data_IF_645423842730
#
_entry.id   IF_645423842730
#
_cell.length_a   1.000
_cell.length_b   1.000
_cell.length_c   1.000
_cell.angle_alpha   90.00
_cell.angle_beta   90.00
_cell.angle_gamma   90.00
#
_symmetry.space_group_name_H-M   'P 1'
#
loop_
_entity.id
_entity.type
_entity.pdbx_description
1 polymer ?
#
# COMPACT_ATOMS: atom_id res chain seq x y z
N UNK A 1 -13.24 -4.27 8.65
CA UNK A 1 -13.94 -5.10 7.79
C UNK A 1 -13.63 -6.89 8.67
N UNK A 2 -14.28 -7.40 9.52
CA UNK A 2 -13.82 -9.24 9.50
C UNK A 2 -13.82 -9.87 8.13
N UNK A 3 -14.51 -9.45 7.14
CA UNK A 3 -15.34 -9.77 6.10
C UNK A 3 -14.00 -10.37 5.41
N UNK A 4 -13.33 -8.79 5.13
CA UNK A 4 -12.31 -8.57 4.28
C UNK A 4 -10.71 -9.27 4.62
N UNK A 5 -10.73 -9.05 6.11
CA UNK A 5 -9.87 -9.86 7.08
C UNK A 5 -9.89 -11.69 6.63
N UNK A 6 -11.21 -11.74 6.63
CA UNK A 6 -11.21 -13.66 6.28
C UNK A 6 -11.08 -13.33 4.45
N UNK A 7 -11.50 -12.80 3.84
CA UNK A 7 -11.66 -13.13 2.66
C UNK A 7 -9.79 -13.21 2.35
N UNK A 8 -8.99 -12.24 2.24
CA UNK A 8 -7.33 -12.31 2.26
C UNK A 8 -6.71 -12.95 2.95
N UNK A 9 -7.36 -13.85 3.91
CA UNK A 9 -6.47 -15.05 4.52
C UNK A 9 -6.95 -16.47 3.79
N UNK A 10 -8.01 -16.40 3.45
CA UNK A 10 -8.39 -17.32 1.95
C UNK A 10 -7.76 -17.07 0.99
N UNK A 11 -7.47 -15.97 0.37
CA UNK A 11 -6.96 -15.62 -0.70
C UNK A 11 -5.43 -16.22 -0.71
N UNK A 12 -4.90 -16.25 0.60
CA UNK A 12 -3.72 -16.70 0.98
C UNK A 12 -3.37 -18.30 1.43
N UNK A 13 -4.70 -18.86 1.52
CA UNK A 13 -4.69 -20.17 1.50
C UNK A 13 -4.31 -20.43 0.04
N UNK A 14 -4.94 -20.02 -1.04
CA UNK A 14 -5.67 -20.61 -1.72
C UNK A 14 -4.32 -20.09 -2.89
N UNK A 15 -3.64 -19.76 -2.50
CA UNK A 15 -2.04 -18.89 -2.89
C UNK A 15 -2.30 -17.65 -4.25
N UNK A 16 -3.11 -17.14 -4.08
CA UNK A 16 -3.97 -15.67 -4.60
C UNK A 16 -2.98 -14.55 -3.86
N UNK A 17 -2.19 -14.25 -5.03
CA UNK A 17 -1.90 -12.96 -3.98
C UNK A 17 -2.61 -12.06 -4.11
N UNK A 18 -2.59 -11.10 -3.38
CA UNK A 18 -3.34 -9.95 -2.80
C UNK A 18 -2.36 -8.88 -2.37
N UNK A 19 -2.48 -8.17 -3.35
CA UNK A 19 -1.88 -6.90 -4.00
C UNK A 19 -2.24 -5.71 -3.34
N UNK A 20 -1.49 -4.80 -2.28
CA UNK A 20 -2.00 -3.46 -1.46
C UNK A 20 -2.49 -2.22 -2.69
N UNK A 21 -3.16 -1.38 -1.99
CA UNK A 21 -3.98 -0.70 -2.81
C UNK A 21 -2.89 0.39 -3.13
N UNK A 22 -3.12 0.91 -4.28
CA UNK A 22 -2.35 1.65 -5.04
C UNK A 22 -2.82 3.00 -6.21
N UNK A 23 -3.01 3.87 -5.79
CA UNK A 23 -3.61 5.18 -6.66
C UNK A 23 -3.74 5.12 -8.08
N UNK A 24 -3.02 4.96 -8.80
CA UNK A 24 -2.14 4.29 -9.94
C UNK A 24 -3.11 3.10 -10.74
N UNK A 25 -3.48 1.91 -9.87
CA UNK A 25 -3.73 0.95 -10.13
C UNK A 25 -4.86 0.52 -9.70
N UNK A 26 -5.35 0.57 -8.39
CA UNK A 26 -6.55 -0.25 -7.84
C UNK A 26 -8.13 0.55 -8.05
N UNK A 27 -9.05 -0.16 -7.93
CA UNK A 27 -10.36 0.52 -8.80
C UNK A 27 -11.03 0.70 -7.18
N UNK A 28 -12.17 1.47 -7.08
CA UNK A 28 -12.95 1.49 -6.32
C UNK A 28 -13.20 0.17 -5.15
N UNK A 29 -13.61 -0.79 -5.72
CA UNK A 29 -14.06 -2.48 -5.55
C UNK A 29 -12.34 -2.78 -5.83
N UNK A 30 -12.06 -4.00 -5.43
CA UNK A 30 -11.39 -5.32 -5.70
C UNK A 30 -11.22 -5.51 -6.76
N UNK A 31 -9.85 -5.89 -7.86
CA UNK A 31 -9.93 -5.90 -8.99
C UNK A 31 -8.97 -6.96 -9.42
N UNK A 32 -8.94 -7.88 -10.79
CA UNK A 32 -7.99 -8.95 -10.51
C UNK A 32 -7.02 -8.30 -12.20
N UNK A 33 -5.95 -8.06 -11.50
CA UNK A 33 -4.77 -7.98 -12.59
C UNK A 33 -3.69 -8.65 -12.61
N UNK A 34 -2.60 -8.72 -13.14
CA UNK A 34 -1.11 -8.96 -13.74
C UNK A 34 -0.69 -8.96 -12.70
N UNK A 35 0.11 -9.54 -12.04
CA UNK A 35 1.58 -9.45 -10.96
C UNK A 35 2.39 -9.13 -11.91
N UNK A 36 3.17 -8.00 -11.91
CA UNK A 36 4.52 -7.73 -12.44
C UNK A 36 5.81 -8.99 -12.18
N UNK A 37 5.99 -9.55 -11.51
CA UNK A 37 6.41 -9.92 -11.45
C UNK A 37 6.73 -11.31 -12.17
N UNK A 38 5.86 -12.13 -12.31
CA UNK A 38 5.15 -13.30 -12.44
C UNK A 38 4.17 -13.64 -13.40
N UNK A 39 3.82 -12.52 -14.36
CA UNK A 39 2.02 -12.66 -14.97
C UNK A 39 1.19 -13.33 -14.49
N UNK A 40 1.25 -13.73 -13.43
CA UNK A 40 0.33 -14.60 -11.86
C UNK A 40 -0.61 -13.73 -11.79
N UNK A 41 -2.15 -14.35 -11.71
CA UNK A 41 -2.81 -13.39 -11.49
C UNK A 41 -3.64 -12.93 -10.42
N UNK A 42 -3.20 -11.52 -9.93
CA UNK A 42 -3.77 -10.98 -8.39
C UNK A 42 -4.22 -10.35 -8.21
N UNK A 43 -5.01 -10.15 -7.45
CA UNK A 43 -6.08 -9.39 -6.27
C UNK A 43 -5.69 -8.05 -6.01
N UNK A 44 -5.98 -6.73 -6.63
CA UNK A 44 -5.65 -5.55 -6.32
C UNK A 44 -6.64 -4.99 -5.19
N UNK A 45 -6.13 -4.77 -3.79
CA UNK A 45 -6.79 -3.91 -3.07
C UNK A 45 -7.58 -3.36 -3.05
N UNK A 46 -9.21 -3.00 -2.92
CA UNK A 46 -9.82 -2.25 -3.38
C UNK A 46 -9.86 -0.99 -2.41
N UNK A 47 -10.01 0.29 -3.32
CA UNK A 47 -9.98 1.85 -2.24
C UNK A 47 -10.31 2.01 -1.37
N UNK A 48 -12.34 1.27 -1.68
CA UNK A 48 -13.10 2.00 -0.68
C UNK A 48 -13.16 0.91 0.47
N UNK A 49 -12.45 -0.33 0.17
CA UNK A 49 -12.32 -1.08 1.48
C UNK A 49 -11.61 -0.74 2.42
N UNK A 50 -10.63 -0.01 2.23
CA UNK A 50 -10.06 1.27 3.37
C UNK A 50 -10.46 1.74 3.99
N UNK A 51 -10.88 1.50 5.68
CA UNK A 51 -11.79 2.33 6.51
C UNK A 51 -10.91 4.25 6.34
N UNK A 52 -12.73 4.47 6.72
CA UNK A 52 -12.28 5.96 6.44
C UNK A 52 -12.83 6.18 4.55
N UNK A 53 -12.19 5.73 3.61
CA UNK A 53 -12.18 5.79 2.43
C UNK A 53 -13.93 5.47 1.76
N UNK A 54 -14.56 6.75 1.43
CA UNK A 54 -15.81 6.58 1.05
C UNK A 54 -15.67 6.74 -0.77
N UNK A 55 -16.60 6.09 -1.51
CA UNK A 55 -16.71 5.84 -2.78
C UNK A 55 -17.08 7.08 -3.64
N UNK A 56 -17.45 8.24 -2.88
CA UNK A 56 -17.68 10.06 -3.96
C UNK A 56 -16.47 10.28 -3.20
N UNK A 57 -15.41 9.93 -2.55
CA UNK A 57 -13.51 10.64 -2.55
C UNK A 57 -12.64 9.74 -3.88
N UNK A 58 -12.89 8.85 -4.03
CA UNK A 58 -12.43 8.00 -4.82
C UNK A 58 -12.76 8.09 -6.68
N UNK A 59 -13.56 7.98 -6.71
CA UNK A 59 -14.80 8.39 -7.85
C UNK A 59 -13.49 9.25 -8.72
N UNK A 60 -13.81 10.30 -8.47
CA UNK A 60 -13.12 11.83 -9.12
C UNK A 60 -11.63 10.87 -9.70
N UNK A 61 -10.88 10.56 -8.68
CA UNK A 61 -9.39 10.39 -8.79
C UNK A 61 -9.34 9.07 -9.76
N UNK A 62 -10.38 8.32 -9.89
CA UNK A 62 -10.48 7.24 -10.82
C UNK A 62 -10.81 7.81 -12.20
N UNK A 63 -11.75 8.45 -12.29
CA UNK A 63 -11.58 9.12 -13.22
C UNK A 63 -10.72 10.35 -14.01
N UNK A 64 -10.02 11.07 -13.16
CA UNK A 64 -9.24 11.67 -13.62
C UNK A 64 -7.70 10.64 -14.21
N UNK A 65 -7.32 9.97 -13.49
CA UNK A 65 -6.10 8.38 -13.46
C UNK A 65 -7.01 8.01 -15.10
N UNK A 66 -8.03 7.88 -15.71
CA UNK A 66 -8.48 6.84 -16.89
C UNK A 66 -8.39 7.99 -18.12
N UNK A 67 -8.30 9.32 -17.36
CA UNK A 67 -8.42 10.41 -18.23
C UNK A 67 -7.16 10.70 -19.07
N UNK A 68 -6.36 11.04 -17.61
CA UNK A 68 -5.12 11.12 -18.18
C UNK A 68 -3.89 10.61 -17.62
N UNK A 69 -4.32 9.15 -17.40
CA UNK A 69 -3.04 8.51 -16.80
C UNK A 69 -2.76 8.68 -15.70
N UNK A 70 -1.43 7.99 -15.49
CA UNK A 70 -0.85 7.61 -13.78
C UNK A 70 -0.33 9.10 -13.41
N UNK A 71 -0.61 8.92 -11.98
CA UNK A 71 -0.26 10.61 -11.04
C UNK A 71 1.58 10.22 -11.05
N UNK A 72 2.08 11.07 -11.27
CA UNK A 72 3.32 11.00 -11.44
C UNK A 72 4.12 11.88 -9.93
N UNK A 73 3.16 12.60 -9.16
CA UNK A 73 3.74 13.28 -7.56
C UNK A 73 2.25 13.66 -7.31
N UNK A 74 2.01 14.30 -5.87
CA UNK A 74 1.54 14.30 -5.07
C UNK A 74 0.83 15.65 -5.42
N UNK A 75 1.39 16.62 -5.84
CA UNK A 75 1.28 17.73 -6.57
C UNK A 75 0.41 17.19 -7.87
N UNK A 76 1.12 16.79 -8.71
CA UNK A 76 0.14 16.20 -9.85
C UNK A 76 -1.11 15.51 -9.73
N UNK A 77 -1.52 14.60 -8.35
CA UNK A 77 -2.53 14.65 -7.73
C UNK A 77 -3.56 15.79 -7.63
N UNK A 78 -2.95 16.26 -6.57
CA UNK A 78 -3.63 17.57 -6.29
C UNK A 78 -4.08 18.90 -7.21
N UNK A 79 -3.43 18.46 -8.32
CA UNK A 79 -4.11 19.62 -9.56
C UNK A 79 -4.91 19.19 -10.84
N UNK A 80 -4.48 18.13 -11.03
CA UNK A 80 -5.55 17.30 -11.95
C UNK A 80 -7.01 16.80 -10.97
N UNK A 81 -6.85 16.15 -10.03
CA UNK A 81 -8.54 15.89 -9.69
C UNK A 81 -8.86 16.83 -8.60
N UNK A 82 -10.45 16.49 -9.03
CA UNK A 82 -11.68 17.07 -8.24
C UNK A 82 -11.61 16.26 -6.27
N UNK A 83 -10.69 17.25 -5.15
CA UNK A 83 -10.01 16.29 -4.11
C UNK A 83 -11.49 16.97 -3.04
N UNK A 84 -13.02 17.06 -3.68
CA UNK A 84 -13.37 18.07 -2.80
C UNK A 84 -14.35 16.71 -1.58
N UNK A 85 -13.98 15.48 -1.68
CA UNK A 85 -14.49 14.22 -1.32
C UNK A 85 -13.11 13.90 -0.04
N UNK A 86 -11.75 14.81 -0.25
CA UNK A 86 -11.01 14.40 -0.09
C UNK A 86 -10.28 15.10 1.62
N UNK A 87 -10.86 14.66 2.79
CA UNK A 87 -10.66 15.52 4.17
C UNK A 87 -9.34 14.93 4.52
N UNK A 88 -8.96 15.05 5.40
CA UNK A 88 -7.85 14.94 6.04
C UNK A 88 -7.65 13.52 6.23
N UNK A 89 -8.69 13.24 6.95
CA UNK A 89 -8.73 11.47 7.61
C UNK A 89 -8.70 10.44 6.29
N UNK A 90 -9.17 11.07 5.48
CA UNK A 90 -9.37 9.92 4.08
C UNK A 90 -7.75 10.00 3.42
N UNK A 91 -7.21 11.45 3.21
CA UNK A 91 -5.80 11.45 2.57
C UNK A 91 -5.09 10.32 3.58
N UNK A 92 -4.85 10.91 4.93
CA UNK A 92 -4.09 10.24 6.11
C UNK A 92 -4.16 8.55 5.81
N UNK A 93 -5.91 8.17 5.41
CA UNK A 93 -5.85 6.64 5.47
C UNK A 93 -5.45 5.62 4.00
N UNK A 94 -5.38 6.76 2.63
CA UNK A 94 -4.85 6.75 2.05
C UNK A 94 -3.20 6.25 2.01
N UNK A 95 -2.98 7.90 2.86
CA UNK A 95 -1.29 7.86 3.20
C UNK A 95 -0.78 6.18 3.77
N UNK A 96 -1.28 5.78 4.82
CA UNK A 96 -1.04 5.31 5.79
C UNK A 96 -1.10 3.50 5.24
N UNK A 97 -1.91 3.06 4.43
CA UNK A 97 -1.93 2.27 4.14
C UNK A 97 -1.22 1.64 2.81
N UNK A 98 -0.23 2.62 2.06
CA UNK A 98 0.60 2.81 1.12
C UNK A 98 -0.22 3.14 -0.06
N UNK A 99 -1.61 3.32 -0.85
CA UNK A 99 -2.15 3.52 -1.50
C UNK A 99 -1.32 4.92 -2.50
N UNK A 100 -0.51 5.44 -1.57
CA UNK A 100 0.35 6.99 -2.28
C UNK A 100 2.00 6.56 -2.45
N UNK A 101 2.30 5.21 -2.19
CA UNK A 101 3.66 5.02 -1.82
C UNK A 101 4.49 5.40 -3.32
N UNK A 102 3.42 5.12 -4.42
CA UNK A 102 3.97 5.55 -5.91
C UNK A 102 4.23 6.79 -5.66
N UNK A 103 4.06 7.49 -4.65
CA UNK A 103 3.86 9.65 -5.20
C UNK A 103 4.47 9.99 -4.28
N UNK A 104 5.10 9.01 -3.17
CA UNK A 104 6.10 9.48 -2.15
C UNK A 104 6.28 9.08 -1.07
N UNK A 105 6.92 8.91 -0.05
CA UNK A 105 7.29 8.04 1.24
C UNK A 105 6.06 8.35 2.21
N UNK A 106 5.29 7.46 3.05
CA UNK A 106 4.15 7.32 3.72
C UNK A 106 5.07 8.52 4.96
N UNK A 107 5.70 8.83 5.66
CA UNK A 107 6.30 9.67 6.68
C UNK A 107 6.06 10.97 6.59
N UNK A 108 7.03 10.92 4.96
CA UNK A 108 7.26 12.44 4.49
C UNK A 108 5.40 12.83 3.95
N UNK A 109 5.04 12.06 3.23
CA UNK A 109 3.32 12.31 2.94
C UNK A 109 2.42 12.76 4.12
N UNK A 110 2.85 12.09 5.45
CA UNK A 110 1.75 12.31 6.41
C UNK A 110 2.65 13.86 7.04
N UNK A 111 3.83 14.05 7.42
CA UNK A 111 4.01 15.20 8.00
C UNK A 111 3.62 16.35 7.36
N UNK A 112 3.38 16.09 6.06
CA UNK A 112 3.27 17.34 5.45
C UNK A 112 1.64 17.34 4.65
N UNK A 113 0.85 16.83 5.68
CA UNK A 113 -0.81 16.66 5.08
C UNK A 113 -1.18 17.86 5.23
N UNK A 114 -1.13 18.67 5.97
CA UNK A 114 -1.51 20.07 6.52
C UNK A 114 -1.50 20.85 4.32
N UNK A 115 0.07 20.94 4.12
CA UNK A 115 0.47 21.27 3.13
C UNK A 115 -0.43 21.40 2.14
N UNK A 116 -0.06 19.41 1.88
CA UNK A 116 -0.86 19.10 0.64
C UNK A 116 -2.14 19.09 0.49
N UNK A 117 -3.10 19.43 1.54
CA UNK A 117 -4.62 19.78 1.53
C UNK A 117 -4.70 20.91 1.10
N UNK A 118 -4.17 21.71 1.77
CA UNK A 118 -4.06 23.50 0.99
C UNK A 118 -3.90 23.40 -0.51
N UNK A 119 -3.06 22.80 -0.70
CA UNK A 119 -2.36 22.95 -2.46
C UNK A 119 -3.92 22.43 -3.25
N UNK A 120 -4.51 21.11 -2.86
CA UNK A 120 -5.47 20.53 -3.29
C UNK A 120 -6.82 21.72 -3.16
N UNK A 121 -7.01 22.36 -2.06
CA UNK A 121 -8.00 23.27 -2.14
C UNK A 121 -7.81 24.59 -2.46
N UNK A 122 -6.52 24.65 -3.04
CA UNK A 122 -6.32 26.30 -3.85
C UNK A 122 -6.32 25.68 -5.27
N UNK A 123 -6.12 24.32 -5.96
CA UNK A 123 -5.97 23.82 -7.02
C UNK A 123 -7.56 23.79 -7.43
N UNK A 124 -8.57 23.55 -6.96
CA UNK A 124 -10.73 23.14 -6.61
C UNK A 124 -10.55 24.93 -7.01
N UNK A 125 -9.60 26.13 -6.03
CA UNK A 125 -10.91 27.03 -6.07
C UNK A 125 -9.80 27.66 -7.42
N UNK A 126 -9.02 27.38 -7.76
CA UNK A 126 -8.25 28.22 -8.78
C UNK A 126 -9.18 27.59 -10.26
N UNK A 127 -9.77 25.95 -10.37
CA UNK A 127 -10.19 25.84 -11.35
C UNK A 127 -12.13 25.88 -11.36
N UNK A 128 -12.45 26.19 -10.19
CA UNK A 128 -13.99 26.64 -10.00
C UNK A 128 -14.27 28.17 -9.91
N UNK A 129 -12.79 29.13 -10.25
CA UNK A 129 -13.06 30.91 -10.85
C UNK A 129 -12.75 30.72 -11.89
N UNK A 130 -12.37 29.89 -12.49
CA UNK A 130 -12.00 30.12 -13.89
C UNK A 130 -10.59 31.34 -14.12
N UNK A 131 -10.00 31.37 -12.79
CA UNK A 131 -8.72 32.36 -12.97
C UNK A 131 -7.76 31.56 -13.67
N UNK A 132 -7.45 30.39 -13.73
CA UNK A 132 -6.51 30.07 -15.35
C UNK A 132 -6.64 30.71 -16.35
N UNK A 133 -7.91 30.62 -16.93
CA UNK A 133 -8.60 31.26 -18.23
C UNK A 133 -8.60 32.75 -18.11
N UNK A 134 -8.48 34.15 -16.72
CA UNK A 134 -8.40 35.33 -17.13
C UNK A 134 -6.91 35.41 -17.27
N UNK A 135 -6.09 34.92 -16.61
CA UNK A 135 -4.36 35.30 -17.45
C UNK A 135 -4.35 34.96 -18.34
N UNK A 136 -5.06 33.77 -18.88
CA UNK A 136 -4.77 33.49 -20.63
C UNK A 136 -5.24 34.47 -21.42
N UNK A 137 -6.67 34.89 -20.75
CA UNK A 137 -7.17 36.05 -21.51
C UNK A 137 -6.32 37.67 -21.95
N UNK A 138 -5.47 37.38 -21.03
CA UNK A 138 -4.44 38.76 -20.87
C UNK A 138 -3.58 38.94 -21.87
N UNK A 139 -3.35 37.92 -22.91
CA UNK A 139 -2.37 37.89 -24.08
C UNK A 139 -0.89 37.75 -23.70
N UNK A 140 -0.48 37.42 -22.56
CA UNK A 140 0.55 36.96 -21.68
C UNK A 140 0.09 35.81 -20.62
N UNK A 141 0.52 34.48 -21.48
CA UNK A 141 0.65 33.53 -20.69
C UNK A 141 2.38 33.23 -19.83
N UNK A 142 2.49 34.22 -19.15
CA UNK A 142 2.79 34.50 -18.03
C UNK A 142 2.50 33.02 -17.30
N UNK A 143 3.68 31.54 -17.66
CA UNK A 143 3.39 30.58 -16.47
C UNK A 143 3.28 31.08 -14.81
N UNK A 144 2.42 30.63 -14.37
CA UNK A 144 2.12 31.25 -12.73
C UNK A 144 2.73 30.42 -12.15
N UNK A 145 4.48 30.66 -11.52
CA UNK A 145 4.90 29.85 -10.69
C UNK A 145 3.94 29.43 -10.11
N UNK A 146 4.27 27.70 -10.80
CA UNK A 146 3.29 26.67 -9.55
C UNK A 146 3.97 26.76 -8.59
N UNK A 147 3.47 27.25 -7.17
CA UNK A 147 4.15 26.55 -5.88
C UNK A 147 4.07 24.98 -5.95
N UNK A 148 5.92 24.37 -5.67
CA UNK A 148 6.21 23.44 -5.79
C UNK A 148 6.08 23.09 -4.23
N UNK A 149 5.81 21.67 -3.97
CA UNK A 149 5.21 21.49 -2.49
C UNK A 149 7.00 21.38 -2.43
N UNK A 150 7.17 22.21 -1.39
CA UNK A 150 8.70 21.58 -0.79
C UNK A 150 8.42 20.75 0.37
N UNK A 151 8.31 19.14 0.42
CA UNK A 151 8.08 18.67 1.18
C UNK A 151 9.21 18.17 2.46
N UNK A 152 8.85 18.36 3.48
CA UNK A 152 9.99 18.10 4.91
C UNK A 152 9.95 16.77 4.62
N UNK A 153 11.27 16.26 4.45
CA UNK A 153 11.17 14.63 5.20
C UNK A 153 11.07 14.05 6.36
N UNK A 154 10.31 13.17 6.48
CA UNK A 154 10.12 12.09 7.81
C UNK A 154 9.74 10.72 7.44
N UNK A 155 10.72 10.30 8.39
CA UNK A 155 10.66 8.51 8.52
C UNK A 155 10.16 8.48 9.49
N UNK A 156 9.25 6.78 9.13
CA UNK A 156 8.56 6.03 9.58
C UNK A 156 8.87 4.48 9.79
N UNK A 157 8.79 4.17 10.76
CA UNK A 157 9.13 2.85 10.94
C UNK A 157 8.55 1.81 10.33
N UNK A 158 8.55 0.61 10.39
CA UNK A 158 8.01 -0.65 9.83
C UNK A 158 7.25 -1.21 10.41
N UNK A 159 7.30 -1.45 12.33
CA UNK A 159 6.00 -1.30 13.17
C UNK A 159 4.30 -0.25 12.94
N UNK A 160 5.12 1.12 12.36
CA UNK A 160 4.42 1.95 12.78
C UNK A 160 3.38 1.60 11.48
N UNK A 161 3.88 1.16 10.46
CA UNK A 161 3.04 0.90 9.00
C UNK A 161 2.08 -0.13 9.32
N UNK A 162 2.97 -1.35 9.59
CA UNK A 162 2.18 -2.38 10.06
C UNK A 162 0.82 -2.14 10.99
N UNK A 163 1.11 -1.46 12.03
CA UNK A 163 -0.05 -1.13 13.06
C UNK A 163 -0.94 -0.44 12.38
N UNK A 164 -0.88 0.02 11.41
CA UNK A 164 -1.69 0.94 10.01
C UNK A 164 -2.68 -0.01 9.36
N UNK A 165 -1.85 -0.68 8.73
CA UNK A 165 -2.44 -1.31 7.85
C UNK A 165 -3.63 -2.55 8.69
N UNK A 166 -2.86 -3.42 9.70
CA UNK A 166 -4.24 -3.17 10.47
C UNK A 166 -5.20 -2.67 11.13
N UNK A 167 -5.17 -1.57 11.39
CA UNK A 167 -6.19 -0.71 11.71
C UNK A 167 -6.93 -0.11 10.49
N UNK A 168 -6.62 -0.08 9.36
CA UNK A 168 -7.37 0.59 8.61
C UNK A 168 -7.70 -0.41 7.31
N UNK A 169 -7.03 -1.27 6.89
CA UNK A 169 -7.50 -2.80 6.46
C UNK A 169 -7.82 -3.72 7.19
N UNK A 170 -8.07 -4.15 8.39
CA UNK A 170 -7.56 -4.96 9.25
C UNK A 170 -7.00 -6.15 8.66
N UNK A 171 -5.84 -5.75 7.90
CA UNK A 171 -4.48 -7.30 7.16
C UNK A 171 -3.26 -6.48 7.50
N UNK A 172 -2.64 -7.07 7.34
CA UNK A 172 -1.10 -6.84 6.87
C UNK A 172 -0.63 -7.03 5.59
N UNK A 173 -0.37 -6.64 4.59
CA UNK A 173 0.07 -6.53 3.08
C UNK A 173 1.70 -5.89 2.90
N UNK A 174 1.84 -5.42 3.81
CA UNK A 174 3.39 -4.50 3.04
C UNK A 174 4.47 -5.15 3.33
N UNK A 175 4.55 -6.04 4.54
CA UNK A 175 5.13 -7.59 4.63
C UNK A 175 4.37 -8.40 5.66
N UNK A 176 4.77 -9.71 5.46
CA UNK A 176 4.28 -10.51 6.38
C UNK A 176 5.50 -10.42 7.65
N UNK A 177 4.55 -10.80 9.00
CA UNK A 177 5.71 -10.75 10.59
C UNK A 177 6.05 -11.90 10.41
N UNK A 178 5.89 -12.86 9.42
CA UNK A 178 7.02 -14.06 9.34
C UNK A 178 7.98 -14.37 8.35
N UNK A 179 7.96 -13.48 7.49
CA UNK A 179 9.24 -13.60 6.47
C UNK A 179 10.80 -13.37 7.49
N UNK A 180 10.53 -12.60 8.12
CA UNK A 180 12.00 -12.41 9.48
C UNK A 180 11.89 -14.28 9.79
N UNK A 181 10.91 -14.94 9.87
CA UNK A 181 11.10 -16.04 10.71
C UNK A 181 11.15 -17.05 9.25
N UNK A 182 11.04 -17.07 8.38
CA UNK A 182 11.13 -17.78 7.10
C UNK A 182 12.18 -17.86 6.40
N UNK A 183 13.37 -16.63 6.28
CA UNK A 183 14.60 -16.77 5.64
C UNK A 183 15.14 -17.15 7.11
N UNK A 184 15.10 -17.58 7.57
CA UNK A 184 16.11 -19.18 8.90
C UNK A 184 15.80 -20.49 8.09
N UNK A 185 15.16 -20.63 7.39
CA UNK A 185 15.17 -22.00 6.75
C UNK A 185 15.48 -22.60 5.62
N UNK A 186 16.09 -21.72 4.57
CA UNK A 186 16.44 -21.97 3.09
C UNK A 186 18.15 -21.72 3.60
N UNK A 187 18.09 -22.84 4.19
CA UNK A 187 19.84 -22.86 4.49
C UNK A 187 20.63 -24.12 5.39
N UNK A 188 20.04 -25.10 4.84
CA UNK A 188 20.67 -26.78 5.22
C UNK A 188 20.70 -27.12 4.14
N UNK A 189 22.39 -26.60 4.29
CA UNK A 189 23.32 -27.15 2.66
C UNK A 189 24.92 -26.79 3.55
N UNK A 190 25.61 -27.66 4.46
CA UNK A 190 27.22 -26.84 4.61
C UNK A 190 26.97 -27.56 6.31
N UNK A 191 27.71 -28.50 5.82
CA UNK A 191 28.23 -28.96 7.49
C UNK A 191 29.74 -28.74 7.72
N UNK A 192 29.86 -27.78 7.82
CA UNK A 192 31.28 -26.70 8.50
C UNK A 192 31.79 -27.58 9.91
N UNK A 193 32.67 -28.18 10.35
CA UNK A 193 33.01 -28.90 11.57
C UNK A 193 33.49 -27.37 12.16
N UNK A 194 33.52 -27.24 13.57
CA UNK A 194 33.81 -26.61 14.47
C UNK A 194 33.82 -25.20 14.49
N UNK A 195 33.18 -24.33 15.51
CA UNK A 195 33.39 -23.80 16.22
C UNK A 195 32.02 -23.43 17.44
N UNK A 196 32.10 -23.68 18.78
CA UNK A 196 31.48 -22.17 19.45
C UNK A 196 30.37 -22.93 19.86
N UNK A 197 30.35 -23.04 21.46
CA UNK A 197 29.46 -23.00 22.79
C UNK A 197 28.50 -21.71 22.47
N UNK A 198 27.90 -22.00 23.54
CA UNK A 198 26.42 -21.00 24.14
C UNK A 198 25.20 -20.28 23.26
N UNK A 199 24.36 -21.33 23.41
CA UNK A 199 22.61 -20.58 23.12
C UNK A 199 22.05 -21.62 23.95
N UNK A 200 21.58 -20.94 25.26
CA UNK A 200 20.39 -21.19 25.78
C UNK A 200 19.37 -22.63 25.77
N UNK A 201 19.29 -22.90 27.02
CA UNK A 201 18.91 -23.96 27.01
C UNK A 201 16.92 -24.16 27.45
N UNK A 202 16.25 -22.97 26.84
CA UNK A 202 14.29 -22.66 26.98
C UNK A 202 13.78 -22.66 25.52
N UNK A 203 14.19 -23.31 24.78
CA UNK A 203 13.42 -23.21 23.16
C UNK A 203 13.03 -24.71 23.03
N UNK A 204 13.06 -26.06 23.35
CA UNK A 204 12.67 -27.05 23.60
C UNK A 204 11.27 -27.67 23.89
N UNK A 205 10.46 -26.95 24.75
CA UNK A 205 9.40 -27.56 25.21
C UNK A 205 7.66 -27.28 24.57
N UNK A 206 7.93 -27.37 23.33
CA UNK A 206 6.62 -27.03 23.13
C UNK A 206 6.37 -27.39 21.24
N UNK A 207 6.96 -28.19 20.64
CA UNK A 207 6.57 -29.07 19.72
C UNK A 207 6.36 -30.57 19.55
N UNK A 208 5.53 -31.21 20.68
CA UNK A 208 5.68 -32.21 20.69
C UNK A 208 3.78 -32.58 20.78
N UNK A 209 3.23 -31.37 20.71
CA UNK A 209 1.53 -32.03 20.67
C UNK A 209 0.93 -31.63 19.33
N UNK A 210 0.77 -32.32 18.36
CA UNK A 210 -0.40 -31.97 17.44
C UNK A 210 0.29 -33.27 16.53
N UNK A 211 -1.28 -34.31 16.53
CA UNK A 211 -1.35 -35.17 15.30
C UNK A 211 -0.30 -35.82 14.87
N UNK A 212 -0.52 -37.82 14.88
CA UNK A 212 0.32 -38.72 14.73
C UNK A 212 -0.35 -39.45 13.42
N UNK A 213 0.06 -39.22 12.07
CA UNK A 213 -0.04 -40.11 11.29
C UNK A 213 0.96 -39.55 9.81
N UNK A 214 1.13 -40.13 8.64
CA UNK A 214 1.45 -40.18 7.85
C UNK A 214 3.46 -40.45 7.85
N UNK A 215 4.03 -41.37 7.66
CA UNK A 215 5.10 -42.16 7.29
C UNK A 215 4.92 -43.51 6.73
N UNK A 216 4.70 -44.35 5.65
CA UNK A 216 4.58 -45.15 5.67
C UNK A 216 5.99 -45.16 3.99
N UNK A 217 6.78 -45.72 3.92
CA UNK A 217 7.89 -46.20 3.32
C UNK A 217 7.37 -47.03 2.49
N UNK A 218 7.21 -47.04 0.69
CA UNK A 218 7.48 -48.46 0.16
C UNK A 218 8.53 -48.61 -0.17
N UNK A 219 9.31 -49.74 -0.04
CA UNK A 219 10.57 -50.25 -0.80
C UNK A 219 9.95 -51.13 -1.50
N UNK A 220 10.48 -51.32 -2.91
CA UNK A 220 10.43 -52.23 -3.88
C UNK A 220 11.54 -52.97 -3.90
N UNK A 221 11.78 -54.17 -4.15
CA UNK A 221 12.73 -54.80 -4.31
C UNK A 221 14.16 -55.06 -5.38
N UNK A 222 15.05 -55.27 -5.27
CA UNK A 222 15.57 -56.26 -5.74
C UNK A 222 16.51 -57.32 -5.02
#
# INVERSE_FOLDING_TARGET
>A
SEKVASAIAECRRLDITVLPPDINRSQASFSIEKDSKDDAPAIRFGLTAIKNVGLGAIEPIIAERNKGGDFKSIEDLCRRCDLRGINRRVLESLIKVGALDCLGSRGTLLHNTNRILSLAQREQHLRETGQSTMFDLWGKAMPVPTPSLDLEVADISTDEKLAWERELMGVYLSEHPLSAVAAGRAGWGGWDKGRDHYLNQSYYLNLHALSPNYYRPLYLPM
#
